data_IF_054682969486
#
_entry.id   IF_054682969486
#
_cell.length_a   1.000
_cell.length_b   1.000
_cell.length_c   1.000
_cell.angle_alpha   90.00
_cell.angle_beta   90.00
_cell.angle_gamma   90.00
#
_symmetry.space_group_name_H-M   'P 1'
#
loop_
_entity.id
_entity.type
_entity.pdbx_description
1 polymer ?
#
# COMPACT_ATOMS: atom_id res chain seq x y z
N UNK A 1 8.75 -8.59 11.91
CA UNK A 1 8.59 -8.02 10.48
C UNK A 1 9.45 -8.55 9.67
N UNK A 2 9.25 -8.95 8.19
CA UNK A 2 9.40 -9.21 7.13
C UNK A 2 10.81 -8.47 6.95
N UNK A 3 11.51 -9.23 6.16
CA UNK A 3 13.09 -8.59 5.65
C UNK A 3 12.82 -8.01 4.26
N UNK A 4 11.81 -8.15 3.67
CA UNK A 4 11.74 -7.45 2.36
C UNK A 4 10.26 -8.08 1.75
N UNK A 5 9.49 -7.08 0.97
CA UNK A 5 8.30 -7.61 0.80
C UNK A 5 8.38 -7.91 -0.88
N UNK A 6 8.38 -8.80 -1.31
CA UNK A 6 9.11 -9.40 -2.71
C UNK A 6 7.90 -8.58 -4.28
N UNK A 7 7.54 -7.33 -3.95
CA UNK A 7 6.35 -7.08 -4.82
C UNK A 7 7.16 -6.14 -6.15
N UNK A 8 8.61 -6.06 -6.11
CA UNK A 8 9.32 -5.66 -7.28
C UNK A 8 10.47 -5.98 -7.68
N UNK A 9 10.77 -5.86 -8.92
CA UNK A 9 12.27 -6.15 -8.93
C UNK A 9 13.02 -5.42 -8.44
N UNK A 10 13.13 -4.66 -7.88
CA UNK A 10 13.92 -3.25 -6.84
C UNK A 10 14.10 -4.14 -5.41
N UNK A 11 15.43 -4.60 -4.76
CA UNK A 11 15.27 -5.10 -3.78
C UNK A 11 15.36 -3.90 -2.47
N UNK A 12 15.67 -2.92 -3.19
CA UNK A 12 15.81 -1.48 -1.84
C UNK A 12 14.07 -1.03 -1.86
N UNK A 13 13.29 -1.07 -2.85
CA UNK A 13 11.83 -0.89 -2.44
C UNK A 13 11.59 -2.11 -1.69
N UNK A 14 11.47 -3.00 -2.15
CA UNK A 14 10.79 -4.43 -0.81
C UNK A 14 11.46 -4.42 -0.15
N UNK A 15 12.63 -4.24 0.81
CA UNK A 15 12.82 -3.56 2.08
C UNK A 15 12.13 -2.54 2.38
N UNK A 16 12.32 -1.32 1.73
CA UNK A 16 11.51 0.09 2.66
C UNK A 16 10.09 -0.69 2.47
N UNK A 17 9.14 -1.22 1.56
CA UNK A 17 7.70 -2.08 2.03
C UNK A 17 7.57 -2.73 3.04
N UNK A 18 8.77 -3.28 3.71
CA UNK A 18 8.64 -4.34 4.80
C UNK A 18 8.93 -3.64 6.00
N UNK A 19 9.71 -2.52 5.68
CA UNK A 19 10.33 -1.32 7.20
C UNK A 19 9.41 -0.43 7.40
N UNK A 20 8.86 0.19 6.41
CA UNK A 20 8.22 1.88 5.97
C UNK A 20 6.44 1.37 6.18
N UNK A 21 5.94 1.51 7.26
CA UNK A 21 4.18 0.76 6.98
C UNK A 21 4.03 2.18 6.17
N UNK A 22 3.95 3.62 6.21
CA UNK A 22 3.95 4.43 5.62
C UNK A 22 3.49 4.08 4.03
N UNK A 23 5.05 3.92 3.61
CA UNK A 23 5.63 3.15 2.04
C UNK A 23 3.97 2.00 1.70
N UNK A 24 3.93 1.14 2.51
CA UNK A 24 3.26 0.48 2.16
C UNK A 24 1.92 0.76 1.68
N UNK A 25 1.73 1.70 2.57
CA UNK A 25 0.20 2.55 2.01
C UNK A 25 0.22 3.02 1.34
N UNK A 26 1.57 4.09 1.13
CA UNK A 26 1.26 4.54 -0.53
C UNK A 26 1.31 3.88 -2.06
N UNK A 27 2.24 2.11 -1.63
CA UNK A 27 2.17 1.22 -2.63
C UNK A 27 0.67 0.78 -2.93
N UNK A 28 -0.19 0.71 -1.88
CA UNK A 28 -1.64 0.62 -2.00
C UNK A 28 -2.39 1.44 -2.55
N UNK A 29 -2.32 2.71 -2.41
CA UNK A 29 -3.03 3.81 -2.81
C UNK A 29 -2.83 3.63 -4.60
N UNK A 30 -1.33 3.71 -4.61
CA UNK A 30 -0.74 3.76 -6.15
C UNK A 30 -0.96 2.55 -6.81
N UNK A 31 -1.89 1.63 -6.14
CA UNK A 31 -1.95 0.43 -7.39
C UNK A 31 -2.95 -0.09 -8.00
N UNK A 32 -3.44 0.94 -8.62
CA UNK A 32 -4.47 1.18 -9.82
C UNK A 32 -4.29 1.80 -10.73
N UNK A 33 -5.37 0.97 -12.30
CA UNK A 33 -4.63 1.02 -13.49
C UNK A 33 -3.42 0.66 -13.87
N UNK A 34 -2.17 0.53 -13.06
CA UNK A 34 -1.10 0.47 -13.54
C UNK A 34 -0.54 -1.35 -13.01
N UNK A 35 0.57 -1.41 -13.55
CA UNK A 35 1.19 -2.36 -12.96
C UNK A 35 1.67 -2.69 -11.45
N UNK A 36 1.22 -4.20 -10.98
CA UNK A 36 1.64 -4.15 -9.29
C UNK A 36 2.83 -3.59 -8.98
N UNK A 37 3.53 -3.98 -9.65
CA UNK A 37 5.50 -3.84 -9.54
C UNK A 37 5.75 -2.48 -9.95
N UNK A 38 5.47 -1.78 -10.75
CA UNK A 38 5.22 0.04 -10.59
C UNK A 38 4.81 0.07 -9.20
N UNK A 39 3.27 0.05 -9.18
CA UNK A 39 2.96 0.85 -7.91
C UNK A 39 3.76 0.49 -6.77
N UNK A 40 4.23 -0.42 -6.53
CA UNK A 40 5.17 -0.95 -4.90
C UNK A 40 6.43 -0.37 -5.21
N UNK A 41 7.23 -0.53 -6.25
CA UNK A 41 8.02 0.28 -6.64
C UNK A 41 8.50 2.06 -6.32
N UNK A 42 7.31 2.58 -6.41
CA UNK A 42 6.80 4.08 -6.74
C UNK A 42 7.07 4.76 -4.75
N UNK A 43 6.89 3.89 -3.97
CA UNK A 43 7.10 4.81 -2.62
C UNK A 43 8.67 4.76 -2.39
N UNK A 44 9.68 3.87 -2.99
CA UNK A 44 11.13 3.92 -3.00
C UNK A 44 11.69 5.54 -3.90
N UNK A 45 11.01 5.84 -5.22
CA UNK A 45 11.40 6.63 -5.81
C UNK A 45 10.82 7.83 -5.20
N UNK A 46 9.54 7.91 -4.31
CA UNK A 46 9.33 9.05 -3.78
C UNK A 46 9.80 9.69 -2.48
N UNK A 47 10.76 8.23 -1.74
CA UNK A 47 11.10 8.77 -0.81
C UNK A 47 12.91 9.86 -1.24
N UNK A 48 13.40 9.08 -2.05
CA UNK A 48 14.55 9.44 -3.30
C UNK A 48 14.09 10.95 -3.18
N UNK A 49 13.24 11.57 -3.52
CA UNK A 49 12.72 12.79 -4.60
C UNK A 49 12.26 13.65 -3.48
N UNK A 50 11.91 13.17 -2.10
CA UNK A 50 11.40 14.01 -0.70
C UNK A 50 12.80 13.88 0.04
N UNK A 51 13.25 12.89 0.16
CA UNK A 51 14.29 12.71 0.37
C UNK A 51 14.50 12.44 2.27
N UNK A 52 13.06 11.44 1.99
CA UNK A 52 12.46 10.90 3.15
C UNK A 52 11.28 10.13 2.84
N UNK A 53 10.34 9.88 3.46
CA UNK A 53 8.89 9.27 3.44
C UNK A 53 8.02 8.73 4.41
N UNK A 54 7.70 10.23 5.00
CA UNK A 54 7.01 9.75 6.39
C UNK A 54 5.76 10.40 6.08
N UNK A 55 4.91 10.29 7.41
CA UNK A 55 3.44 11.03 7.66
C UNK A 55 3.60 13.06 7.64
N UNK A 56 4.44 12.92 8.16
CA UNK A 56 4.63 14.37 8.43
C UNK A 56 5.19 15.42 7.15
N UNK A 57 6.10 14.98 6.75
CA UNK A 57 7.00 15.26 5.59
C UNK A 57 5.76 15.10 4.25
N UNK A 58 4.85 14.37 4.42
CA UNK A 58 3.97 14.61 2.96
C UNK A 58 2.88 15.71 3.59
N UNK A 59 2.81 15.61 4.71
CA UNK A 59 1.87 16.84 5.50
C UNK A 59 2.36 18.21 5.10
N UNK A 60 3.77 18.42 5.16
CA UNK A 60 4.62 19.24 5.56
C UNK A 60 4.49 19.94 4.29
N UNK A 61 4.52 19.36 3.08
CA UNK A 61 4.76 19.22 1.53
C UNK A 61 3.41 19.85 0.99
N UNK A 62 3.89 21.18 0.16
CA UNK A 62 2.46 22.42 -0.34
C UNK A 62 2.46 21.07 -1.42
N UNK A 63 0.53 20.92 -1.54
CA UNK A 63 -0.03 19.90 -2.81
C UNK A 63 0.72 19.96 -4.46
N UNK A 64 1.14 21.77 -4.44
CA UNK A 64 2.10 21.70 -5.96
C UNK A 64 3.02 21.17 -6.02
N UNK A 65 4.18 21.35 -4.98
CA UNK A 65 5.05 20.75 -4.59
C UNK A 65 5.43 18.85 -4.73
N UNK A 66 4.23 18.93 -4.24
CA UNK A 66 4.06 16.75 -3.99
C UNK A 66 3.44 16.75 -5.17
N UNK A 67 2.55 17.14 -6.22
CA UNK A 67 1.92 17.43 -7.56
C UNK A 67 3.63 16.96 -8.50
N UNK A 68 4.62 17.81 -8.30
CA UNK A 68 5.77 18.07 -8.95
C UNK A 68 6.78 16.75 -8.60
N UNK A 69 6.63 16.34 -8.13
CA UNK A 69 7.64 15.54 -7.18
C UNK A 69 6.86 14.17 -7.81
N UNK A 70 5.90 14.02 -7.82
CA UNK A 70 4.95 12.85 -8.54
C UNK A 70 4.88 12.71 -10.27
N UNK A 71 5.20 14.00 -10.51
CA UNK A 71 5.50 14.30 -12.42
C UNK A 71 6.66 14.17 -12.66
N UNK A 72 7.70 14.26 -12.50
CA UNK A 72 8.94 14.64 -12.67
C UNK A 72 9.31 13.21 -13.47
N UNK A 73 10.27 13.00 -14.41
CA UNK A 73 10.11 12.06 -15.23
C UNK A 73 11.14 11.13 -14.90
N UNK A 74 10.95 10.07 -14.99
CA UNK A 74 9.63 9.03 -15.25
C UNK A 74 8.83 9.21 -14.20
N UNK A 75 7.49 9.87 -14.14
CA UNK A 75 5.87 10.03 -13.60
C UNK A 75 5.74 8.45 -12.95
N UNK A 76 5.80 8.88 -11.18
CA UNK A 76 5.67 7.76 -10.46
C UNK A 76 4.11 7.23 -11.12
N UNK A 77 3.18 7.85 -11.25
CA UNK A 77 1.71 7.59 -11.38
C UNK A 77 1.49 7.44 -12.94
N UNK A 78 0.59 7.28 -13.89
CA UNK A 78 -0.21 7.55 -15.25
C UNK A 78 -1.47 8.45 -14.88
N UNK A 79 -1.25 9.05 -13.66
CA UNK A 79 -2.05 10.19 -12.66
C UNK A 79 -1.72 10.73 -11.99
N UNK A 80 -0.38 11.75 -12.26
CA UNK A 80 0.48 11.90 -10.93
C UNK A 80 -0.08 13.15 -10.12
N UNK A 81 -0.94 13.89 -10.75
CA UNK A 81 -1.42 14.89 -9.46
C UNK A 81 -2.55 14.55 -9.03
N UNK A 82 -3.55 13.59 -9.44
CA UNK A 82 -4.70 12.82 -8.45
C UNK A 82 -3.97 11.81 -7.55
N UNK A 83 -2.81 11.49 -7.81
CA UNK A 83 -2.31 10.08 -7.08
C UNK A 83 -1.60 10.98 -5.96
N UNK A 84 -1.12 11.98 -6.38
CA UNK A 84 -0.48 12.99 -5.17
C UNK A 84 -0.99 13.58 -3.83
N UNK A 85 -2.29 13.99 -4.68
CA UNK A 85 -3.25 14.55 -3.49
C UNK A 85 -3.88 13.27 -2.87
N UNK A 86 -4.31 11.96 -3.49
CA UNK A 86 -5.20 10.98 -2.59
C UNK A 86 -3.78 10.33 -1.37
N UNK A 87 -2.08 10.44 -1.49
CA UNK A 87 -1.25 10.21 -0.79
C UNK A 87 -1.16 11.00 0.20
N UNK A 88 -1.14 12.51 -0.08
CA UNK A 88 -1.66 13.38 0.68
C UNK A 88 -2.82 13.35 1.96
N UNK A 89 -3.65 13.09 1.26
CA UNK A 89 -4.96 12.96 2.03
C UNK A 89 -4.99 11.48 3.32
N UNK A 90 -4.22 10.79 2.86
CA UNK A 90 -3.77 9.55 3.82
C UNK A 90 -2.79 9.93 4.64
N UNK A 91 -1.69 10.69 4.37
CA UNK A 91 -0.91 11.30 5.36
C UNK A 91 -1.63 12.20 6.07
N UNK A 92 -2.72 13.08 5.70
CA UNK A 92 -3.38 14.18 6.66
C UNK A 92 -4.24 12.99 7.67
N UNK A 93 -5.01 12.31 6.76
CA UNK A 93 -6.00 11.19 7.73
C UNK A 93 -5.35 10.71 9.24
N UNK A 94 -3.93 10.18 8.52
CA UNK A 94 -3.31 9.42 9.61
C UNK A 94 -2.68 10.36 10.59
N UNK A 95 -1.96 11.27 10.33
CA UNK A 95 -1.39 12.30 11.19
C UNK A 95 -2.86 13.05 11.88
N UNK A 96 -4.14 13.37 12.14
CA UNK A 96 -5.32 13.57 12.27
C UNK A 96 -5.89 12.90 13.42
N UNK A 97 -5.82 11.64 13.20
CA UNK A 97 -6.59 10.07 13.44
C UNK A 97 -5.74 9.36 14.27
N UNK A 98 -4.35 9.29 14.22
CA UNK A 98 -3.11 8.10 14.21
C UNK A 98 -2.40 9.19 14.81
N UNK A 99 -2.12 10.49 15.26
CA UNK A 99 -0.44 11.52 15.35
C UNK A 99 0.82 10.61 14.48
N UNK A 100 0.29 10.31 13.07
CA UNK A 100 1.29 10.00 12.28
C UNK A 100 1.39 9.08 12.44
N UNK A 101 1.73 7.93 13.34
CA UNK A 101 1.57 6.47 13.90
C UNK A 101 0.83 5.52 12.95
N UNK A 102 1.13 5.32 11.54
CA UNK A 102 0.95 4.06 11.12
C UNK A 102 0.40 3.04 11.26
N UNK A 103 1.59 2.36 12.17
CA UNK A 103 1.03 1.45 12.56
C UNK A 103 0.04 0.90 13.75
N UNK A 104 -0.17 2.20 14.21
CA UNK A 104 -1.50 2.58 15.58
C UNK A 104 -3.13 2.18 14.50
N UNK A 105 -2.93 1.85 13.45
CA UNK A 105 -3.95 1.37 12.92
C UNK A 105 -4.57 -0.01 13.12
N UNK A 106 -3.45 -0.87 13.03
CA UNK A 106 -3.82 -2.24 13.27
C UNK A 106 -2.68 -2.94 15.11
N UNK A 107 -2.14 -1.89 15.49
CA UNK A 107 -1.58 -1.96 17.16
C UNK A 107 -2.86 -2.13 17.81
N UNK A 108 -2.81 -2.46 18.55
CA UNK A 108 -4.06 -3.45 19.82
C UNK A 108 -5.62 -3.58 19.26
N UNK A 109 -5.53 -3.95 18.13
CA UNK A 109 -6.89 -4.62 17.71
C UNK A 109 -7.07 -5.93 17.55
N UNK A 110 -7.64 -6.14 18.26
CA UNK A 110 -8.21 -7.97 18.86
C UNK A 110 -9.35 -8.06 17.78
N UNK A 111 -10.02 -7.31 16.92
CA UNK A 111 -10.93 -8.29 16.06
C UNK A 111 -11.09 -7.46 14.90
N UNK A 112 -11.33 -8.21 13.77
CA UNK A 112 -10.66 -7.88 12.55
C UNK A 112 -12.17 -7.26 11.71
N UNK A 113 -13.35 -6.85 12.46
CA UNK A 113 -14.13 -6.09 11.60
C UNK A 113 -13.71 -4.79 12.44
N UNK A 114 -13.27 -4.77 13.27
CA UNK A 114 -12.62 -3.12 13.56
C UNK A 114 -11.12 -2.79 13.06
N UNK A 115 -10.43 -3.74 12.20
CA UNK A 115 -9.52 -3.46 11.51
C UNK A 115 -9.97 -3.39 10.47
N UNK A 116 -10.45 -3.54 9.94
CA UNK A 116 -11.35 -3.52 8.56
C UNK A 116 -12.01 -2.52 8.19
N UNK A 117 -12.83 -1.91 9.17
CA UNK A 117 -13.66 -0.56 9.31
C UNK A 117 -12.73 0.28 9.17
N UNK A 118 -11.39 0.49 10.30
CA UNK A 118 -10.15 1.67 10.19
C UNK A 118 -9.48 1.68 9.31
N UNK A 119 -9.21 0.66 8.67
CA UNK A 119 -8.68 0.34 7.18
C UNK A 119 -9.37 0.93 6.00
N UNK A 120 -10.92 0.69 5.81
CA UNK A 120 -12.07 1.66 5.01
C UNK A 120 -11.94 3.20 5.40
N UNK A 121 -11.86 3.34 6.48
CA UNK A 121 -11.42 4.86 6.46
C UNK A 121 -10.65 5.51 6.03
N UNK A 122 -9.22 4.67 5.38
CA UNK A 122 -7.98 5.67 4.77
C UNK A 122 -8.95 5.84 3.43
N UNK A 123 -8.49 7.67 3.72
CA UNK A 123 -9.20 8.22 1.64
C UNK A 123 -8.51 6.87 0.41
N UNK A 124 -9.29 6.57 -0.18
CA UNK A 124 -8.96 5.73 -1.23
C UNK A 124 -8.61 4.09 -0.85
N UNK A 125 -9.15 3.97 0.07
CA UNK A 125 -9.21 3.03 0.80
C UNK A 125 -10.67 2.53 0.57
N UNK A 126 -10.99 0.77 -0.11
CA UNK A 126 -12.37 0.75 0.26
C UNK A 126 -12.25 -0.95 0.71
N UNK A 127 -13.50 -1.58 1.08
CA UNK A 127 -13.10 -3.21 0.88
C UNK A 127 -11.85 -4.12 0.39
N UNK A 128 -12.29 -3.96 -0.81
CA UNK A 128 -11.09 -4.71 -1.73
C UNK A 128 -9.61 -4.23 -1.37
N UNK A 129 -8.88 -2.82 -1.07
CA UNK A 129 -8.03 -2.78 -0.26
C UNK A 129 -7.88 -2.94 0.70
N UNK A 130 -9.14 -2.55 1.52
CA UNK A 130 -8.42 -3.00 2.95
C UNK A 130 -8.56 -4.38 3.31
N UNK A 131 -9.11 -5.16 2.43
CA UNK A 131 -9.18 -7.32 2.95
C UNK A 131 -7.24 -7.76 2.33
N UNK A 132 -6.87 -6.73 1.09
CA UNK A 132 -5.46 -6.96 0.46
C UNK A 132 -4.21 -6.16 2.26
N UNK A 133 -4.60 -5.46 2.87
CA UNK A 133 -3.81 -4.88 3.60
C UNK A 133 -4.00 -5.65 4.55
N UNK A 134 -5.27 -5.80 5.16
CA UNK A 134 -4.85 -6.81 6.11
C UNK A 134 -4.44 -8.42 5.89
N UNK A 135 -4.54 -8.61 4.51
CA UNK A 135 -4.13 -10.19 4.17
C UNK A 135 -2.68 -10.12 4.44
N UNK A 136 -1.98 -8.97 3.95
CA UNK A 136 -0.54 -8.69 3.83
C UNK A 136 0.13 -9.08 5.39
N UNK A 137 -0.62 -7.85 5.88
CA UNK A 137 -0.95 -7.68 7.60
C UNK A 137 -0.81 -9.35 8.45
N UNK A 138 -1.55 -9.78 8.00
CA UNK A 138 -1.71 -11.81 8.72
C UNK A 138 -0.64 -12.58 8.04
N UNK A 139 -0.03 -12.43 6.68
CA UNK A 139 0.79 -13.07 6.01
C UNK A 139 2.44 -13.08 6.43
N UNK A 140 2.60 -11.65 6.26
CA UNK A 140 4.01 -10.80 6.27
C UNK A 140 4.34 -10.30 7.38
N UNK A 141 3.28 -9.97 8.52
CA UNK A 141 3.51 -9.38 9.49
C UNK A 141 3.19 -9.60 10.59
N UNK A 142 2.31 -10.90 10.94
CA UNK A 142 1.87 -11.82 12.05
C UNK A 142 0.94 -11.01 12.46
N UNK A 143 0.24 -10.19 12.21
CA UNK A 143 -1.01 -9.38 12.84
C UNK A 143 -2.28 -10.21 12.09
N UNK A 144 -2.69 -10.92 13.34
CA UNK A 144 -3.88 -12.25 13.03
C UNK A 144 -5.15 -11.82 14.21
N UNK A 145 -5.77 -10.42 13.81
CA UNK A 145 -7.04 -10.16 14.97
C UNK A 145 -7.82 -11.38 14.99
N UNK A 146 -8.93 -11.86 15.95
CA UNK A 146 -9.97 -12.81 15.92
C UNK A 146 -10.64 -12.67 14.55
N UNK A 147 -10.88 -13.75 13.87
CA UNK A 147 -11.29 -14.00 13.06
C UNK A 147 -11.33 -13.09 11.43
N UNK A 148 -9.79 -12.74 11.20
CA UNK A 148 -9.10 -12.27 10.19
C UNK A 148 -9.35 -13.08 9.14
N UNK A 149 -9.41 -14.25 8.82
CA UNK A 149 -9.56 -15.18 7.62
C UNK A 149 -10.63 -14.95 7.18
N UNK A 150 -11.98 -14.43 7.69
CA UNK A 150 -13.00 -13.86 7.13
C UNK A 150 -12.88 -12.93 6.00
N UNK A 151 -12.33 -12.37 6.02
CA UNK A 151 -11.80 -10.78 5.44
C UNK A 151 -10.51 -11.13 4.15
N UNK A 152 -9.97 -12.46 4.32
CA UNK A 152 -8.99 -12.61 3.34
C UNK A 152 -9.83 -12.45 1.84
N UNK A 153 -8.97 -12.37 1.12
CA UNK A 153 -9.31 -11.56 -0.35
C UNK A 153 -9.52 -12.98 -0.80
N UNK A 154 -10.45 -13.28 -1.58
CA UNK A 154 -11.11 -14.44 -2.23
C UNK A 154 -10.61 -14.24 -4.04
N UNK A 155 -10.09 -13.73 -4.06
CA UNK A 155 -9.25 -12.73 -5.41
C UNK A 155 -7.68 -13.10 -5.17
N UNK A 156 -7.40 -13.48 -6.70
CA UNK A 156 -5.63 -13.13 -6.78
C UNK A 156 -5.04 -11.62 -5.97
N UNK A 157 -4.16 -12.06 -4.84
CA UNK A 157 -3.90 -10.53 -4.73
C UNK A 157 -1.95 -10.29 -4.46
N UNK A 158 -1.83 -9.15 -4.25
CA UNK A 158 -0.25 -8.66 -3.80
C UNK A 158 -0.03 -9.76 -2.60
N UNK A 159 -1.09 -9.38 -1.64
CA UNK A 159 -1.05 -10.59 -0.36
C UNK A 159 -0.11 -11.98 -0.66
N UNK A 160 -0.68 -12.42 -1.44
CA UNK A 160 0.19 -13.82 -2.35
C UNK A 160 1.22 -14.58 -2.67
N UNK A 161 2.04 -13.34 -2.96
CA UNK A 161 3.76 -12.84 -3.43
C UNK A 161 4.42 -13.23 -2.47
N UNK A 162 4.88 -14.19 -1.87
CA UNK A 162 6.27 -14.52 -1.24
C UNK A 162 7.77 -14.85 -1.78
N UNK A 163 7.97 -15.05 -2.85
CA UNK A 163 8.62 -14.33 -3.53
C UNK A 163 9.14 -14.31 -5.03
N UNK A 164 10.23 -13.23 -5.82
CA UNK A 164 9.68 -12.82 -6.81
C UNK A 164 9.05 -13.53 -7.83
N UNK A 165 9.37 -14.77 -8.06
CA UNK A 165 9.09 -15.58 -9.40
C UNK A 165 7.23 -15.64 -9.03
N UNK A 166 6.79 -15.78 -7.81
CA UNK A 166 5.03 -15.59 -7.54
C UNK A 166 4.61 -14.34 -8.33
N UNK A 167 5.22 -13.47 -8.90
CA UNK A 167 4.61 -11.97 -9.59
C UNK A 167 4.24 -12.15 -10.90
N UNK A 168 4.93 -13.54 -11.55
CA UNK A 168 4.41 -13.61 -12.80
C UNK A 168 2.85 -14.72 -12.67
N UNK A 169 2.95 -15.59 -11.63
CA UNK A 169 1.91 -16.38 -11.29
C UNK A 169 0.85 -15.45 -10.89
N UNK A 170 1.20 -14.64 -9.71
CA UNK A 170 0.03 -14.04 -10.01
C UNK A 170 -1.08 -12.72 -10.97
N UNK A 171 0.24 -12.17 -11.91
CA UNK A 171 -0.85 -11.53 -13.19
C UNK A 171 -1.41 -12.88 -13.70
N UNK A 172 -0.93 -14.22 -14.18
CA UNK A 172 -1.76 -15.44 -14.62
C UNK A 172 -3.53 -15.26 -13.82
N UNK A 173 -3.17 -15.67 -12.86
CA UNK A 173 -3.95 -15.96 -11.46
C UNK A 173 -5.24 -14.66 -12.04
N UNK A 174 -4.48 -13.50 -11.67
CA UNK A 174 -5.46 -12.41 -11.62
C UNK A 174 -6.21 -12.21 -13.11
N UNK A 175 -5.71 -12.55 -14.46
CA UNK A 175 -6.67 -12.14 -15.72
C UNK A 175 -7.52 -13.69 -15.79
N UNK A 176 -6.74 -14.76 -15.03
CA UNK A 176 -7.68 -15.70 -15.18
C UNK A 176 -8.88 -15.46 -14.32
N UNK A 177 -8.80 -15.12 -13.08
CA UNK A 177 -10.13 -14.67 -12.30
C UNK A 177 -10.88 -13.57 -12.80
N UNK A 178 -10.11 -12.30 -13.56
CA UNK A 178 -10.78 -11.03 -14.07
C UNK A 178 -11.92 -11.94 -15.78
N UNK A 179 -11.23 -12.59 -15.89
CA UNK A 179 -11.99 -13.73 -16.99
C UNK A 179 -13.41 -14.54 -16.40
N UNK A 180 -13.32 -15.17 -15.27
CA UNK A 180 -14.48 -15.81 -14.91
C UNK A 180 -15.14 -14.98 -14.28
N UNK A 181 -15.11 -13.61 -14.26
CA UNK A 181 -16.02 -12.22 -13.17
C UNK A 181 -16.72 -11.97 -14.54
N UNK A 182 -16.37 -12.07 -15.77
CA UNK A 182 -17.29 -11.41 -16.93
C UNK A 182 -17.76 -12.22 -18.07
#
# INVERSE_FOLDING_TARGET
>A
MPEALPYTHDPEANRLLAENPFALLVGLVLQQQVPVERAFAAPAELERRLGGLDVDRVVATSPEALQERFAEKPALHRFPGTMAKRVQEVARFLLDRYDGDVAALWRDVEDADELLRRLEELPGFGEYKARILLAILAKHFGVRPRGYERWLPDWPSIADVERPEDLEELKVRKKEWKARQG
#
